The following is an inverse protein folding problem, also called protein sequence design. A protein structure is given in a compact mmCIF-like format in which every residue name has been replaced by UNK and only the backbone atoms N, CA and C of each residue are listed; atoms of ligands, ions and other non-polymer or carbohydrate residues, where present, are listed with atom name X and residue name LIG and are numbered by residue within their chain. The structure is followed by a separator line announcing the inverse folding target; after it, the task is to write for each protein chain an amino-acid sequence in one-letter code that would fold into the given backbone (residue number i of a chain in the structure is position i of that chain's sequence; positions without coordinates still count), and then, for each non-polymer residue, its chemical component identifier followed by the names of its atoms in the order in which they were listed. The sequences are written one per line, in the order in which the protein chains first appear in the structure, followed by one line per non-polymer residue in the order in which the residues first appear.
data_IF_577564412878
#
_entry.id   IF_577564412878
#
_cell.length_a   1.000
_cell.length_b   1.000
_cell.length_c   1.000
_cell.angle_alpha   90.00
_cell.angle_beta   90.00
_cell.angle_gamma   90.00
#
_symmetry.space_group_name_H-M   'P 1'
#
loop_
_entity.id
_entity.type
_entity.pdbx_description
1 polymer ?
#
# COMPACT_ATOMS: atom_id res chain seq x y z
N UNK A 1 -17.93 -19.40 -11.79
CA UNK A 1 -17.58 -18.19 -12.20
C UNK A 1 -17.83 -16.92 -11.17
N UNK A 2 -18.87 -16.56 -10.47
CA UNK A 2 -19.24 -15.40 -9.35
C UNK A 2 -17.96 -15.49 -8.80
N UNK A 3 -17.58 -16.26 -7.89
CA UNK A 3 -16.20 -15.82 -6.76
C UNK A 3 -15.25 -14.99 -7.62
N UNK A 4 -14.86 -15.00 -8.88
CA UNK A 4 -13.70 -14.59 -9.30
C UNK A 4 -13.51 -13.18 -9.71
N UNK A 5 -15.01 -12.38 -9.71
CA UNK A 5 -15.20 -11.18 -9.60
C UNK A 5 -15.44 -10.62 -8.39
N UNK A 6 -15.92 -11.21 -7.56
CA UNK A 6 -15.76 -10.96 -6.07
C UNK A 6 -14.54 -10.29 -5.87
N UNK A 7 -13.56 -11.24 -5.74
CA UNK A 7 -12.17 -11.17 -5.49
C UNK A 7 -10.94 -10.08 -6.57
N UNK A 8 -11.37 -9.87 -7.80
CA UNK A 8 -11.24 -8.75 -8.70
C UNK A 8 -11.65 -7.21 -8.10
N UNK A 9 -13.10 -7.36 -7.26
CA UNK A 9 -13.60 -6.19 -6.51
C UNK A 9 -12.67 -6.08 -5.58
N UNK A 10 -12.19 -6.73 -4.91
CA UNK A 10 -11.90 -6.20 -3.71
C UNK A 10 -10.29 -6.17 -3.93
N UNK A 11 -9.58 -6.48 -4.63
CA UNK A 11 -8.78 -6.44 -5.14
C UNK A 11 -8.26 -5.16 -5.60
N UNK A 12 -9.07 -4.23 -6.59
CA UNK A 12 -9.40 -2.91 -7.18
C UNK A 12 -9.51 -2.06 -5.76
N UNK A 13 -10.30 -2.25 -4.56
CA UNK A 13 -10.31 -1.46 -3.75
C UNK A 13 -9.29 -1.22 -3.00
N UNK A 14 -8.75 -2.64 -2.61
CA UNK A 14 -7.01 -2.89 -1.54
C UNK A 14 -6.57 -1.70 -2.03
N UNK A 15 -6.43 -1.56 -3.62
CA UNK A 15 -4.84 -0.86 -4.41
C UNK A 15 -5.32 0.59 -4.17
N UNK A 16 -7.00 0.36 -4.79
CA UNK A 16 -7.19 2.19 -4.27
C UNK A 16 -7.19 2.21 -3.17
N UNK A 17 -7.19 1.85 -2.12
CA UNK A 17 -7.60 2.76 -0.91
C UNK A 17 -6.00 2.62 -0.52
N UNK A 18 -4.96 1.96 -0.89
CA UNK A 18 -3.77 1.97 -0.61
C UNK A 18 -2.54 2.69 -1.43
N UNK A 19 -2.61 2.60 -2.58
CA UNK A 19 -2.04 3.05 -3.93
C UNK A 19 -2.99 4.13 -4.07
N UNK A 20 -4.42 4.78 -3.83
CA UNK A 20 -4.91 5.95 -4.82
C UNK A 20 -4.54 5.25 -6.32
N UNK A 21 -4.61 3.87 -6.82
CA UNK A 21 -4.21 3.65 -8.39
C UNK A 21 -4.80 2.61 -8.87
N UNK A 22 -4.55 2.28 -10.23
CA UNK A 22 -5.44 0.82 -10.68
C UNK A 22 -4.52 0.20 -11.00
N UNK A 23 -4.33 -1.22 -10.78
CA UNK A 23 -3.28 -2.48 -11.25
C UNK A 23 -2.93 -2.53 -12.89
N UNK A 24 -4.05 -1.99 -13.56
CA UNK A 24 -4.07 -2.67 -14.67
C UNK A 24 -4.54 -4.29 -14.83
N UNK A 25 -4.86 -4.89 -15.86
CA UNK A 25 -5.06 -5.99 -15.96
C UNK A 25 -4.34 -7.15 -15.62
N UNK A 26 -3.16 -6.85 -15.62
CA UNK A 26 -2.15 -8.35 -16.11
C UNK A 26 -1.57 -8.28 -14.16
N UNK A 27 -1.61 -7.10 -13.60
CA UNK A 27 -1.44 -7.19 -12.12
C UNK A 27 -3.18 -7.54 -11.59
N UNK A 28 -4.19 -7.27 -11.80
CA UNK A 28 -5.63 -7.58 -11.44
C UNK A 28 -5.37 -8.98 -11.61
N UNK A 29 -5.31 -9.79 -12.59
CA UNK A 29 -5.29 -11.02 -12.46
C UNK A 29 -4.08 -11.55 -11.80
N UNK A 30 -2.87 -11.28 -11.43
CA UNK A 30 -1.49 -12.06 -10.39
C UNK A 30 -2.45 -11.82 -9.25
N UNK A 31 -2.99 -10.30 -8.97
CA UNK A 31 -3.46 -11.12 -7.06
C UNK A 31 -4.69 -11.43 -7.44
N UNK A 32 -5.68 -11.63 -8.15
CA UNK A 32 -6.76 -12.37 -8.24
C UNK A 32 -6.39 -13.85 -7.50
N UNK A 33 -5.50 -14.18 -8.58
CA UNK A 33 -4.61 -15.87 -8.53
C UNK A 33 -4.25 -16.33 -6.97
N UNK A 34 -3.86 -15.23 -6.74
CA UNK A 34 -2.92 -15.38 -5.75
C UNK A 34 -4.27 -15.19 -4.14
N UNK A 35 -4.98 -14.64 -4.28
CA UNK A 35 -6.62 -14.01 -3.42
C UNK A 35 -6.89 -15.30 -3.38
N UNK A 36 -7.36 -16.41 -4.85
CA UNK A 36 -7.84 -17.37 -4.43
C UNK A 36 -7.19 -18.40 -3.95
N UNK A 37 -5.51 -18.68 -3.92
CA UNK A 37 -5.22 -19.43 -3.33
C UNK A 37 -4.95 -19.22 -1.92
N UNK A 38 -4.81 -17.97 -1.75
CA UNK A 38 -4.63 -17.96 -0.56
C UNK A 38 -5.65 -16.23 0.47
N UNK A 39 -6.89 -17.19 0.42
CA UNK A 39 -7.85 -16.05 1.04
C UNK A 39 -7.89 -15.29 2.30
N UNK A 40 -7.23 -14.90 2.38
CA UNK A 40 -7.07 -13.13 3.41
C UNK A 40 -6.35 -11.88 2.38
N UNK A 41 -7.27 -11.44 2.27
CA UNK A 41 -7.08 -9.73 2.01
C UNK A 41 -6.67 -9.25 2.98
N UNK A 42 -6.96 -9.64 4.42
CA UNK A 42 -6.11 -8.76 5.17
C UNK A 42 -4.18 -9.02 5.38
N UNK A 43 -3.90 -10.66 4.78
CA UNK A 43 -2.76 -10.96 5.06
C UNK A 43 -1.96 -10.12 3.18
N UNK A 44 -3.00 -10.15 2.40
CA UNK A 44 -2.27 -9.47 1.66
C UNK A 44 -2.18 -7.69 1.59
N UNK A 45 -3.32 -7.42 2.28
CA UNK A 45 -2.97 -5.83 2.65
C UNK A 45 -2.09 -5.58 3.78
N UNK A 46 -1.45 -6.32 4.45
CA UNK A 46 -0.09 -6.63 5.57
C UNK A 46 1.28 -6.83 4.37
N UNK A 47 0.86 -7.59 3.82
CA UNK A 47 2.06 -7.93 2.44
C UNK A 47 2.62 -6.87 1.87
N UNK A 48 1.55 -6.25 1.50
CA UNK A 48 1.44 -4.85 0.53
C UNK A 48 1.85 -3.75 1.60
N UNK A 49 1.82 -3.67 2.89
CA UNK A 49 1.92 -2.37 3.52
C UNK A 49 3.54 -2.40 4.24
N UNK A 50 4.04 -3.77 4.19
CA UNK A 50 5.12 -4.33 4.27
C UNK A 50 6.13 -3.67 2.93
N UNK A 51 5.74 -3.38 2.23
CA UNK A 51 6.93 -3.00 0.86
C UNK A 51 6.54 -2.07 0.31
N UNK A 52 8.22 -2.13 -0.05
CA UNK A 52 8.48 -0.81 -0.80
C UNK A 52 7.40 0.22 -1.63
N UNK A 53 7.04 -0.01 -2.42
CA UNK A 53 6.06 0.71 -3.23
C UNK A 53 4.90 1.59 -1.79
N UNK A 54 4.27 0.95 -0.92
CA UNK A 54 4.05 1.36 0.38
C UNK A 54 4.36 2.23 1.19
N UNK A 55 5.73 2.12 1.30
CA UNK A 55 6.76 3.25 1.96
C UNK A 55 6.70 4.76 1.06
N UNK A 56 6.20 4.19 -0.23
CA UNK A 56 6.13 5.33 -1.12
C UNK A 56 7.71 6.54 -1.37
N UNK A 57 8.90 5.70 -1.13
CA UNK A 57 10.06 6.15 -1.79
C UNK A 57 11.17 5.51 -2.40
N UNK A 58 11.92 6.27 -3.35
CA UNK A 58 12.63 5.45 -4.64
C UNK A 58 13.90 5.54 -4.27
N UNK A 59 14.91 4.45 -3.31
CA UNK A 59 16.29 4.18 -2.97
C UNK A 59 17.63 4.03 -4.36
N UNK A 60 16.47 3.92 -5.43
CA UNK A 60 17.49 3.26 -6.19
C UNK A 60 18.76 4.02 -7.05
N UNK A 61 18.88 5.17 -6.73
CA UNK A 61 19.71 5.88 -6.76
C UNK A 61 20.83 6.50 -5.73
N UNK A 62 20.87 5.59 -4.76
CA UNK A 62 22.06 5.60 -3.21
C UNK A 62 22.58 4.58 -3.25
N UNK A 63 23.67 4.72 -2.94
CA UNK A 63 24.70 3.44 -2.93
C UNK A 63 24.54 2.88 -1.36
N UNK A 64 24.90 2.09 -0.96
CA UNK A 64 24.49 0.76 0.25
C UNK A 64 25.11 1.58 1.10
N UNK A 65 25.42 2.51 1.53
CA UNK A 65 25.77 2.91 3.16
C UNK A 65 24.39 4.34 2.93
N UNK A 66 24.30 4.92 2.36
CA UNK A 66 23.55 6.07 1.84
C UNK A 66 21.97 5.24 2.13
N UNK A 67 21.72 4.21 1.10
CA UNK A 67 20.26 3.52 1.32
C UNK A 67 20.28 3.27 2.82
N UNK A 68 21.51 2.60 2.89
CA UNK A 68 21.15 1.73 5.00
C UNK A 68 20.61 3.45 5.81
N UNK A 69 21.14 4.09 5.62
CA UNK A 69 20.90 5.30 6.87
C UNK A 69 19.81 6.03 6.50
N UNK A 70 19.13 6.30 5.36
CA UNK A 70 18.26 6.89 4.90
C UNK A 70 16.85 5.59 4.72
N UNK A 71 16.98 4.75 4.49
CA UNK A 71 16.03 3.23 5.41
C UNK A 71 15.77 3.81 6.48
N UNK A 72 16.64 3.38 6.94
CA UNK A 72 16.94 2.97 8.64
C UNK A 72 16.08 4.68 9.19
N UNK A 73 15.67 5.83 8.66
CA UNK A 73 15.68 6.80 8.96
C UNK A 73 13.97 7.29 8.85
N UNK A 74 14.01 6.77 7.79
CA UNK A 74 12.54 6.73 6.94
C UNK A 74 11.41 5.60 7.52
N UNK A 75 12.22 4.47 8.02
CA UNK A 75 11.18 3.44 8.37
C UNK A 75 11.24 3.79 10.48
N UNK A 76 12.24 4.63 10.88
CA UNK A 76 12.38 4.56 12.57
C UNK A 76 11.95 5.90 12.72
N UNK A 77 12.22 6.58 12.31
CA UNK A 77 12.60 8.03 12.63
C UNK A 77 13.45 8.35 13.93
N UNK A 78 13.02 9.04 14.58
CA UNK A 78 13.79 9.72 16.07
C UNK A 78 13.61 8.77 16.75
N UNK A 79 11.98 7.46 16.62
CA UNK A 79 11.59 7.04 18.51
C UNK A 79 12.29 6.24 18.25
N UNK A 80 13.67 5.92 17.97
CA UNK A 80 14.72 4.55 18.08
C UNK A 80 15.82 5.11 18.45
N UNK A 81 16.48 4.83 19.27
CA UNK A 81 17.78 5.08 20.09
C UNK A 81 19.00 5.06 18.87
N UNK A 82 19.74 5.74 18.18
CA UNK A 82 21.01 6.32 17.37
C UNK A 82 21.43 4.93 17.19
N UNK A 83 22.15 4.31 18.45
CA UNK A 83 22.80 3.14 18.33
C UNK A 83 22.37 2.28 17.96
N UNK A 84 20.87 1.90 18.37
CA UNK A 84 20.20 1.11 17.21
C UNK A 84 19.89 0.91 16.31
N UNK A 85 19.84 2.17 15.62
CA UNK A 85 19.56 2.55 14.35
C UNK A 85 21.11 2.76 13.56
N UNK A 86 22.12 2.65 14.42
CA UNK A 86 23.44 2.33 13.21
C UNK A 86 23.51 0.63 13.51
N UNK A 87 22.87 0.00 14.48
CA UNK A 87 23.47 -2.05 14.20
C UNK A 87 22.18 -2.28 13.13
N UNK A 88 21.10 -1.49 12.80
CA UNK A 88 20.42 -1.84 11.40
C UNK A 88 20.84 -0.91 10.34
N UNK A 89 21.47 -0.41 10.48
CA UNK A 89 22.63 0.41 8.87
C UNK A 89 23.65 -0.52 9.01
N UNK A 90 24.54 -0.78 10.14
CA UNK A 90 25.50 -2.22 9.54
C UNK A 90 25.13 -3.25 9.39
N UNK A 91 23.85 -3.73 9.34
CA UNK A 91 23.48 -5.18 9.17
C UNK A 91 22.81 -5.12 7.58
N UNK A 92 22.36 -3.55 7.12
CA UNK A 92 21.92 -3.45 6.09
C UNK A 92 22.93 -3.54 5.17
N UNK A 93 24.21 -2.38 5.36
CA UNK A 93 25.35 -2.67 4.15
C UNK A 93 26.07 -4.06 4.25
N UNK A 94 26.21 -5.14 5.46
CA UNK A 94 26.66 -6.08 5.23
C UNK A 94 25.79 -7.45 4.18
N UNK A 95 24.33 -6.79 4.55
CA UNK A 95 23.83 -7.56 3.54
C UNK A 95 23.53 -7.43 2.31
N UNK A 96 23.72 -5.94 1.22
CA UNK A 96 23.99 -5.76 0.42
C UNK A 96 25.29 -6.16 0.22
N UNK A 97 26.16 -5.75 0.20
CA UNK A 97 27.64 -6.75 0.42
C UNK A 97 27.70 -7.77 0.08
N UNK A 98 26.42 -8.77 0.72
CA UNK A 98 26.44 -10.31 0.39
C UNK A 98 25.57 -10.73 -0.87
N UNK A 99 25.12 -9.48 -1.66
CA UNK A 99 24.48 -9.65 -2.63
C UNK A 99 22.65 -9.18 -2.61
N UNK A 100 22.16 -8.85 -1.17
CA UNK A 100 20.77 -8.61 -1.16
C UNK A 100 20.45 -7.76 -1.83
N UNK A 101 19.07 -7.38 -2.48
CA UNK A 101 18.85 -6.29 -2.91
C UNK A 101 18.06 -5.40 -2.13
N UNK A 102 18.19 -3.95 -2.46
CA UNK A 102 17.66 -3.36 -1.41
C UNK A 102 16.16 -3.57 -1.12
N UNK A 103 15.06 -3.98 -2.23
CA UNK A 103 13.96 -3.80 -2.09
C UNK A 103 13.53 -5.55 -1.42
N UNK A 104 14.70 -6.20 -1.48
CA UNK A 104 13.97 -7.45 -0.29
C UNK A 104 14.53 -6.74 0.88
N UNK A 105 15.52 -6.27 0.93
CA UNK A 105 16.08 -5.73 2.63
C UNK A 105 14.76 -4.94 2.96
N UNK A 106 13.98 -4.26 2.16
CA UNK A 106 12.99 -3.07 2.88
C UNK A 106 11.61 -4.29 2.86
N UNK A 107 11.39 -5.32 1.87
CA UNK A 107 10.39 -5.71 2.69
C UNK A 107 10.96 -6.99 3.92
N UNK A 108 11.90 -7.09 3.83
CA UNK A 108 12.07 -8.27 5.04
C UNK A 108 12.29 -6.96 6.37
N UNK A 109 12.47 -6.09 6.68
CA UNK A 109 12.75 -5.24 8.09
C UNK A 109 11.59 -4.65 8.07
N UNK A 110 10.76 -4.26 6.85
CA UNK A 110 9.26 -3.85 7.63
C UNK A 110 8.39 -4.92 7.82
N UNK A 111 8.79 -5.84 7.74
CA UNK A 111 8.18 -7.07 7.71
C UNK A 111 8.15 -7.55 9.48
N UNK A 112 9.69 -7.77 9.63
CA UNK A 112 10.22 -7.39 11.04
C UNK A 112 9.43 -6.73 12.01
N UNK A 113 9.74 -5.48 11.65
CA UNK A 113 9.34 -4.61 12.27
C UNK A 113 7.67 -4.65 12.80
N UNK A 114 7.18 -5.19 12.12
CA UNK A 114 5.88 -5.12 11.93
C UNK A 114 5.07 -6.73 12.69
N UNK A 115 6.43 -7.14 12.82
CA UNK A 115 5.83 -8.65 14.15
C UNK A 115 6.16 -7.90 15.34
N UNK A 116 6.71 -7.19 15.82
CA UNK A 116 6.98 -6.61 17.31
C UNK A 116 6.12 -5.99 17.97
N UNK A 117 5.83 -6.06 19.05
CA UNK A 117 4.61 -5.89 19.94
C UNK A 117 4.89 -4.91 20.23
N UNK A 118 3.74 -3.28 20.20
CA UNK A 118 3.84 -2.50 20.41
C UNK A 118 4.20 -1.97 21.93
N UNK A 119 4.09 -2.82 22.60
CA UNK A 119 4.29 -2.99 24.08
C UNK A 119 5.99 -3.14 24.15
N UNK A 120 6.59 -2.90 23.18
CA UNK A 120 8.57 -3.15 23.09
C UNK A 120 9.39 -2.18 23.66
N UNK A 121 10.21 -2.23 24.53
CA UNK A 121 11.02 -0.91 25.07
C UNK A 121 11.78 -0.13 23.85
N UNK A 122 12.09 -1.15 23.24
CA UNK A 122 12.93 -0.28 22.23
C UNK A 122 12.40 0.17 20.61
N UNK A 123 11.66 -0.47 20.05
CA UNK A 123 10.86 -0.67 19.20
C UNK A 123 9.72 -0.34 19.04
N UNK A 124 8.69 -0.59 20.31
CA UNK A 124 7.36 -0.16 20.56
C UNK A 124 6.77 0.66 19.58
N UNK A 125 7.70 1.97 19.84
CA UNK A 125 7.14 3.32 18.95
C UNK A 125 7.54 3.48 18.17
N UNK A 126 8.23 2.78 17.60
CA UNK A 126 8.63 2.63 15.98
C UNK A 126 7.14 2.03 15.33
N UNK A 127 7.29 1.10 15.73
CA UNK A 127 6.02 0.14 15.48
C UNK A 127 4.80 1.08 15.18
N UNK A 128 4.74 1.88 16.12
CA UNK A 128 3.28 2.49 16.08
C UNK A 128 3.65 3.44 15.58
N UNK A 129 4.81 4.48 15.25
CA UNK A 129 4.58 5.80 14.15
C UNK A 129 4.80 5.23 12.70
N UNK A 130 5.18 3.93 12.64
CA UNK A 130 5.31 3.30 11.12
C UNK A 130 3.89 3.23 10.39
N UNK A 131 3.03 2.02 11.43
CA UNK A 131 1.53 1.94 11.65
C UNK A 131 0.65 3.35 11.14
N UNK A 132 1.49 4.20 11.96
CA UNK A 132 0.40 5.56 12.21
C UNK A 132 0.86 6.45 10.65
N UNK A 133 1.83 6.41 10.14
CA UNK A 133 2.25 6.82 8.99
C UNK A 133 1.12 5.85 7.73
N UNK A 134 1.15 4.94 7.56
CA UNK A 134 0.30 3.86 7.13
C UNK A 134 -1.20 4.34 7.01
N UNK A 135 -2.00 4.40 8.49
CA UNK A 135 -2.98 5.50 8.40
C UNK A 135 -3.22 6.26 7.94
N UNK A 136 -2.53 7.01 8.04
CA UNK A 136 -2.51 8.63 7.15
C UNK A 136 -3.11 8.35 6.06
N UNK A 137 -1.62 7.80 5.34
CA UNK A 137 -1.75 7.51 4.06
C UNK A 137 -3.61 6.97 3.54
N UNK A 138 -3.65 5.94 4.25
CA UNK A 138 -4.81 5.11 3.67
C UNK A 138 -6.59 5.80 4.07
N UNK A 139 -6.18 7.17 4.78
CA UNK A 139 -7.32 7.92 5.36
C UNK A 139 -7.18 8.84 3.77
N UNK A 140 -6.01 9.56 3.97
CA UNK A 140 -6.02 10.30 2.59
C UNK A 140 -6.28 10.08 1.10
N UNK A 141 -5.94 8.49 1.10
CA UNK A 141 -7.03 8.27 -0.28
C UNK A 141 -8.01 7.50 -0.16
N UNK A 142 -9.07 7.65 0.90
CA UNK A 142 -10.58 7.16 1.29
C UNK A 142 -11.23 8.59 1.78
N UNK A 143 -10.81 8.97 1.78
CA UNK A 143 -11.65 10.46 2.57
C UNK A 143 -11.35 11.31 2.13
N UNK A 144 -10.15 11.89 1.45
CA UNK A 144 -9.58 13.19 0.99
C UNK A 144 -10.52 14.56 1.58
N UNK A 145 -10.90 15.43 0.94
CA UNK A 145 -11.41 16.62 1.38
C UNK A 145 -12.59 16.66 1.81
N UNK A 146 -13.31 14.85 1.70
CA UNK A 146 -14.75 14.98 2.14
C UNK A 146 -15.17 15.08 3.23
N UNK A 147 -13.86 14.92 4.35
CA UNK A 147 -14.44 14.89 6.07
C UNK A 147 -14.01 16.21 5.93
N UNK A 148 -14.51 16.94 7.17
CA UNK A 148 -13.80 18.16 8.34
C UNK A 148 -12.72 17.61 9.37
N UNK A 149 -11.89 18.07 9.52
CA UNK A 149 -10.88 17.83 10.39
C UNK A 149 -11.24 17.46 11.54
N UNK A 150 -12.35 17.67 12.23
CA UNK A 150 -12.74 16.67 13.51
C UNK A 150 -13.06 15.37 13.34
N UNK A 151 -14.01 15.10 12.35
CA UNK A 151 -14.02 13.96 11.76
C UNK A 151 -12.83 12.79 11.16
N UNK A 152 -12.26 13.41 10.46
CA UNK A 152 -10.75 13.01 10.40
C UNK A 152 -10.08 12.33 11.80
N UNK A 153 -9.49 13.64 12.69
CA UNK A 153 -9.27 13.20 13.53
C UNK A 153 -10.24 12.08 14.47
N UNK A 154 -11.36 12.03 14.91
CA UNK A 154 -12.66 10.82 15.27
C UNK A 154 -11.75 9.35 14.65
N UNK A 155 -12.08 9.61 12.93
CA UNK A 155 -11.44 8.44 12.67
C UNK A 155 -10.05 7.22 12.59
N UNK A 156 -9.26 8.62 12.65
CA UNK A 156 -7.57 8.00 12.93
C UNK A 156 -7.56 7.56 14.18
N UNK A 157 -8.29 8.46 15.16
CA UNK A 157 -7.68 7.88 16.98
C UNK A 157 -8.61 6.51 16.98
N UNK A 158 -9.60 6.05 16.38
CA UNK A 158 -10.35 4.78 15.97
C UNK A 158 -9.41 3.87 15.46
N UNK A 159 -8.81 4.18 14.74
CA UNK A 159 -7.53 3.60 13.78
C UNK A 159 -6.11 3.06 14.04
N UNK A 160 -5.92 3.96 14.94
CA UNK A 160 -4.98 3.64 16.36
C UNK A 160 -5.37 2.90 17.11
N UNK A 161 -6.95 3.40 17.53
CA UNK A 161 -6.67 2.65 19.03
C UNK A 161 -7.00 0.75 18.80
N UNK A 162 -7.18 0.32 17.06
CA UNK A 162 -7.07 -0.46 16.37
C UNK A 162 -5.44 -1.17 16.79
N UNK A 163 -5.15 -0.76 16.68
CA UNK A 163 -3.39 -1.16 16.53
C UNK A 163 -2.72 -1.17 17.56
N UNK A 164 -3.09 -0.38 18.89
CA UNK A 164 -2.90 -0.50 20.11
C UNK A 164 -4.00 -1.43 20.91
N UNK A 165 -4.57 -2.47 20.65
CA UNK A 165 -5.92 -3.59 20.54
C UNK A 165 -4.69 -4.78 20.32
N UNK A 166 -3.76 -4.36 19.50
CA UNK A 166 -2.99 -5.73 19.02
C UNK A 166 -3.29 -5.95 17.36
N UNK A 167 -4.26 -4.69 16.38
CA UNK A 167 -4.46 -5.26 15.00
C UNK A 167 -3.30 -4.93 14.27
N UNK A 168 -2.94 -5.37 13.14
CA UNK A 168 -2.43 -5.25 12.10
C UNK A 168 -2.66 -4.42 11.33
N UNK A 169 -1.85 -3.42 10.53
CA UNK A 169 -1.91 -2.73 9.60
C UNK A 169 -2.95 -3.26 8.57
N UNK A 170 -2.87 -4.36 8.32
CA UNK A 170 -3.51 -4.86 6.95
C UNK A 170 -4.65 -5.31 7.09
N UNK A 171 -5.18 -5.17 9.02
CA UNK A 171 -6.57 -5.75 9.17
C UNK A 171 -7.48 -4.37 9.41
N UNK A 172 -6.56 -3.23 9.68
CA UNK A 172 -7.35 -1.64 9.95
C UNK A 172 -7.65 -1.29 8.24
N UNK A 173 -6.54 -1.47 7.34
CA UNK A 173 -7.01 -0.81 5.75
C UNK A 173 -8.06 -2.19 5.49
N UNK A 174 -8.29 -3.30 5.88
CA UNK A 174 -9.52 -4.24 5.58
C UNK A 174 -11.08 -3.44 5.86
N UNK A 175 -10.83 -3.08 7.49
CA UNK A 175 -11.36 -2.26 8.06
C UNK A 175 -11.90 -0.63 7.61
N UNK A 176 -11.17 0.05 6.92
CA UNK A 176 -11.34 1.34 6.35
C UNK A 176 -11.78 1.35 5.03
N UNK A 177 -11.49 -0.10 4.33
CA UNK A 177 -12.14 -0.34 3.20
C UNK A 177 -13.80 -0.70 3.46
N UNK A 178 -14.26 -1.30 4.18
CA UNK A 178 -15.15 -2.20 4.40
C UNK A 178 -16.18 -1.18 4.98
N UNK A 179 -15.67 -0.01 5.56
CA UNK A 179 -16.73 1.00 6.66
C UNK A 179 -16.99 1.73 5.49
N UNK A 180 -16.14 2.15 4.49
CA UNK A 180 -16.77 3.25 3.58
C UNK A 180 -17.27 2.20 2.53
N UNK A 181 -17.05 1.25 2.33
CA UNK A 181 -17.57 0.79 0.61
C UNK A 181 -18.86 0.31 1.31
N UNK A 182 -19.48 -0.11 2.44
CA UNK A 182 -21.19 -0.40 2.70
C UNK A 182 -21.54 0.66 3.32
N UNK A 183 -20.94 1.94 3.80
CA UNK A 183 -22.14 3.30 4.56
C UNK A 183 -22.64 3.54 3.20
N UNK A 184 -23.91 4.11 3.90
CA UNK A 184 -25.11 4.86 3.00
C UNK A 184 -24.30 6.04 2.53
N UNK A 185 -24.42 6.01 0.70
CA UNK A 185 -24.16 7.27 0.39
C UNK A 185 -24.73 8.65 0.58
N UNK A 186 -25.91 8.69 1.09
CA UNK A 186 -26.96 9.80 1.69
C UNK A 186 -26.16 9.78 3.24
N UNK A 187 -25.42 8.89 3.98
CA UNK A 187 -24.90 9.62 4.95
C UNK A 187 -24.03 10.78 5.34
N UNK A 188 -24.70 11.32 6.16
CA UNK A 188 -23.99 12.93 6.55
C UNK A 188 -22.79 12.98 6.75
N UNK A 189 -22.23 12.35 7.04
CA UNK A 189 -20.94 12.09 7.70
C UNK A 189 -19.52 11.05 6.75
N UNK A 190 -20.54 10.11 6.00
CA UNK A 190 -19.75 9.12 5.61
C UNK A 190 -20.03 9.23 4.19
N UNK A 191 -21.00 9.69 3.50
CA UNK A 191 -21.78 9.90 2.09
C UNK A 191 -20.78 10.04 1.01
N UNK A 192 -19.90 11.67 1.40
CA UNK A 192 -19.02 12.04 0.35
C UNK A 192 -18.23 10.69 0.30
N UNK A 193 -17.14 10.18 1.20
CA UNK A 193 -16.29 9.24 1.06
C UNK A 193 -16.90 8.03 0.33
N UNK A 194 -17.74 7.78 0.32
CA UNK A 194 -18.34 6.35 -0.14
C UNK A 194 -18.60 6.92 -1.42
N UNK A 195 -19.30 7.92 -1.98
CA UNK A 195 -19.09 8.61 -3.40
C UNK A 195 -18.27 8.91 -4.20
N UNK A 196 -17.32 9.07 -3.43
CA UNK A 196 -15.54 9.01 -3.82
C UNK A 196 -14.67 8.02 -4.26
N UNK A 197 -15.05 6.49 -3.45
CA UNK A 197 -14.65 5.66 -3.39
C UNK A 197 -15.05 4.89 -4.44
N UNK A 198 -16.69 5.07 -4.42
CA UNK A 198 -17.31 4.43 -5.24
C UNK A 198 -16.98 4.72 -7.00
N UNK A 199 -16.74 6.30 -6.94
CA UNK A 199 -16.21 6.42 -8.34
C UNK A 199 -15.43 6.08 -8.62
N UNK A 200 -14.15 6.19 -7.83
CA UNK A 200 -12.71 5.91 -7.77
C UNK A 200 -12.73 4.12 -8.27
N UNK A 201 -13.63 3.20 -8.03
CA UNK A 201 -13.67 1.98 -8.03
C UNK A 201 -14.04 2.10 -9.34
N UNK A 202 -15.04 2.74 -9.96
CA UNK A 202 -15.75 2.58 -11.08
C UNK A 202 -14.34 2.93 -12.27
N UNK A 203 -13.59 3.53 -12.13
CA UNK A 203 -12.70 4.13 -13.00
C UNK A 203 -11.63 3.09 -13.20
N UNK A 204 -11.26 2.42 -12.02
CA UNK A 204 -10.50 1.56 -11.90
C UNK A 204 -10.99 0.03 -12.56
N UNK A 205 -11.88 -0.27 -12.69
CA UNK A 205 -12.98 -1.23 -13.37
C UNK A 205 -13.03 -1.20 -14.42
N UNK A 206 -13.27 -0.16 -14.94
CA UNK A 206 -13.21 0.86 -16.50
C UNK A 206 -11.91 0.93 -17.45
N UNK A 207 -10.54 0.99 -16.50
CA UNK A 207 -9.19 0.33 -17.12
C UNK A 207 -9.00 -1.12 -17.06
N UNK A 208 -9.30 -1.53 -16.16
CA UNK A 208 -8.71 -3.14 -15.24
C UNK A 208 -9.41 -4.29 -16.04
N UNK A 209 -10.61 -3.95 -16.40
CA UNK A 209 -11.68 -5.27 -16.53
C UNK A 209 -12.16 -4.85 -18.05
N UNK A 210 -12.41 -3.72 -17.85
CA UNK A 210 -13.56 -3.59 -19.57
C UNK A 210 -12.48 -3.20 -20.39
N UNK A 211 -11.56 -2.17 -19.98
CA UNK A 211 -9.93 -1.82 -21.60
C UNK A 211 -9.13 -3.22 -21.18
N UNK A 212 -8.96 -4.14 -20.40
CA UNK A 212 -8.24 -5.14 -20.05
C UNK A 212 -6.66 -3.95 -20.27
N UNK A 213 -6.87 -2.84 -19.64
CA UNK A 213 -5.64 -1.99 -19.67
C UNK A 213 -4.01 -2.60 -19.13
N UNK A 214 -3.35 -2.38 -19.95
CA UNK A 214 -2.00 -3.02 -19.19
C UNK A 214 -0.35 -1.87 -19.43
N UNK A 215 -1.33 -0.67 -20.62
CA UNK A 215 -0.11 0.42 -20.84
C UNK A 215 -0.04 1.64 -20.12
N UNK A 216 -1.08 1.96 -19.49
CA UNK A 216 -1.35 2.91 -18.66
C UNK A 216 -0.11 3.08 -17.17
N UNK A 217 0.86 3.81 -16.91
CA UNK A 217 1.83 3.49 -15.75
C UNK A 217 1.09 3.89 -14.84
N UNK A 218 1.23 3.52 -13.20
CA UNK A 218 1.07 3.22 -12.42
C UNK A 218 1.10 4.91 -11.82
N UNK A 219 1.88 5.40 -12.14
CA UNK A 219 1.80 7.11 -11.63
C UNK A 219 0.80 7.92 -12.59
N UNK A 220 0.70 7.77 -13.90
CA UNK A 220 -0.71 7.96 -14.36
C UNK A 220 -1.96 7.78 -14.16
N UNK A 221 -2.06 6.77 -13.65
CA UNK A 221 -2.96 6.39 -12.77
C UNK A 221 -3.55 6.69 -11.39
N UNK A 222 -2.24 7.05 -11.00
CA UNK A 222 -2.71 7.64 -9.49
C UNK A 222 -3.31 9.12 -9.75
N UNK A 223 -2.71 9.85 -10.95
CA UNK A 223 -2.95 11.23 -11.44
C UNK A 223 -4.29 11.09 -11.73
N UNK A 224 -5.08 10.18 -12.23
CA UNK A 224 -6.02 10.32 -13.09
C UNK A 224 -7.03 9.89 -11.86
N UNK A 225 -7.05 9.08 -11.13
CA UNK A 225 -7.32 8.81 -9.97
C UNK A 225 -7.73 9.96 -8.86
N UNK A 226 -6.68 10.15 -8.81
CA UNK A 226 -6.55 11.79 -7.72
C UNK A 226 -7.76 12.80 -8.38
N UNK A 227 -8.13 12.85 -9.58
CA UNK A 227 -8.92 13.91 -10.42
C UNK A 227 -10.35 13.73 -9.96
N UNK A 228 -10.74 12.04 -9.19
CA UNK A 228 -11.62 11.53 -9.53
C UNK A 228 -12.31 11.91 -7.94
N UNK A 229 -13.55 12.37 -7.82
CA UNK A 229 -14.39 13.26 -6.55
C UNK A 229 -15.88 12.33 -6.63
N UNK A 230 -16.54 13.04 -5.68
CA UNK A 230 -17.74 12.60 -5.08
C UNK A 230 -18.83 12.99 -6.37
N UNK A 231 -18.57 13.73 -6.77
CA UNK A 231 -19.18 14.36 -8.16
C UNK A 231 -19.11 13.19 -9.34
N UNK A 232 -20.22 12.99 -9.57
CA UNK A 232 -20.23 11.74 -10.84
C UNK A 232 -19.49 12.42 -12.51
N UNK A 233 -19.79 13.19 -12.99
CA UNK A 233 -19.33 13.79 -13.73
C UNK A 233 -17.95 13.60 -13.68
N UNK A 234 -16.84 13.25 -12.82
CA UNK A 234 -15.58 13.39 -12.78
C UNK A 234 -15.23 11.74 -13.41
N UNK A 235 -16.46 10.91 -13.05
CA UNK A 235 -15.76 9.65 -13.48
C UNK A 235 -15.89 9.40 -15.27
N UNK A 236 -16.11 9.96 -16.06
CA UNK A 236 -16.79 10.25 -17.22
C UNK A 236 -15.69 10.84 -18.10
N UNK A 237 -15.29 12.06 -17.30
CA UNK A 237 -13.50 12.54 -17.80
C UNK A 237 -13.03 12.17 -17.64
N UNK A 238 -12.31 11.14 -16.43
CA UNK A 238 -11.64 10.34 -16.45
C UNK A 238 -11.14 8.87 -16.90
N UNK A 239 -12.59 8.55 -17.70
CA UNK A 239 -12.85 7.48 -18.53
C UNK A 239 -11.92 8.03 -19.82
N UNK A 240 -12.71 9.29 -20.23
CA UNK A 240 -12.45 9.91 -21.54
C UNK A 240 -10.87 9.49 -21.42
N UNK A 241 -10.19 10.35 -20.48
CA UNK A 241 -8.54 10.72 -20.42
C UNK A 241 -7.81 9.15 -20.72
N UNK A 242 -8.59 7.91 -20.24
CA UNK A 242 -8.02 6.73 -20.11
C UNK A 242 -8.20 6.27 -21.29
N UNK A 243 -8.79 6.77 -22.05
CA UNK A 243 -9.13 6.46 -23.47
C UNK A 243 -8.65 6.82 -24.68
N UNK A 244 -8.09 8.14 -24.25
CA UNK A 244 -7.33 9.11 -25.19
C UNK A 244 -5.50 8.36 -24.89
N UNK A 245 -5.37 7.87 -23.44
CA UNK A 245 -3.72 7.55 -23.01
C UNK A 245 -3.45 5.96 -23.66
N UNK A 246 -4.68 5.29 -23.59
CA UNK A 246 -4.70 3.99 -24.61
C UNK A 246 -4.69 4.02 -25.73
N UNK A 247 -5.02 5.16 -26.98
CA UNK A 247 -4.64 5.39 -28.11
C UNK A 247 -3.75 5.51 -28.53
N UNK A 248 -2.95 6.92 -27.64
CA UNK A 248 -1.20 6.90 -27.87
C UNK A 248 -0.61 6.39 -27.09
N UNK A 249 -0.59 5.33 -26.07
CA UNK A 249 0.06 4.54 -26.09
C UNK A 249 0.40 3.14 -26.65
N UNK A 250 -0.19 2.99 -27.46
CA UNK A 250 -0.58 1.96 -28.70
C UNK A 250 0.49 2.21 -29.90
N UNK A 251 0.86 3.91 -29.24
CA UNK A 251 1.97 4.18 -30.70
C UNK A 251 3.25 4.20 -30.30
N UNK A 252 3.20 3.89 -28.78
CA UNK A 252 5.43 3.89 -28.10
C UNK A 252 4.85 2.64 -27.03
N UNK A 253 6.13 1.59 -27.80
CA UNK A 253 6.01 0.50 -26.81
C UNK A 253 7.17 0.80 -26.10
N UNK A 254 7.23 1.59 -24.65
CA UNK A 254 7.80 1.00 -23.35
C UNK A 254 6.89 0.67 -22.15
N UNK A 255 6.42 0.35 -21.66
CA UNK A 255 5.86 0.07 -20.79
C UNK A 255 6.82 0.37 -19.46
N UNK A 256 6.72 1.76 -18.14
CA UNK A 256 7.42 1.92 -17.41
C UNK A 256 6.38 0.96 -16.48
N UNK A 257 6.66 -0.47 -16.57
CA UNK A 257 6.03 -1.62 -15.29
C UNK A 257 6.27 -1.10 -14.38
N UNK A 258 5.04 -1.21 -13.68
CA UNK A 258 4.13 -1.14 -12.34
C UNK A 258 4.93 -2.37 -11.66
N UNK A 259 5.91 -2.31 -10.57
CA UNK A 259 6.44 -3.25 -10.65
C UNK A 259 5.92 -3.88 -8.99
N UNK A 260 4.40 -3.95 -9.08
CA UNK A 260 3.53 -4.60 -7.85
C UNK A 260 3.66 -6.46 -8.46
N UNK A 261 3.66 -6.50 -9.67
CA UNK A 261 4.20 -7.92 -9.94
C UNK A 261 5.69 -8.70 -9.51
N UNK A 262 6.59 -7.65 -9.40
CA UNK A 262 8.06 -7.98 -9.00
C UNK A 262 7.53 -8.23 -7.05
N UNK A 263 7.05 -7.29 -6.76
CA UNK A 263 6.46 -7.11 -5.18
C UNK A 263 5.35 -8.32 -4.91
N UNK A 264 5.22 -9.17 -5.56
CA UNK A 264 3.93 -10.17 -5.48
C UNK A 264 4.93 -11.13 -5.37
N UNK A 265 5.87 -11.40 -6.70
CA UNK A 265 6.52 -12.53 -7.28
C UNK A 265 7.49 -12.68 -5.85
N UNK A 266 8.07 -11.69 -5.31
CA UNK A 266 8.79 -11.50 -3.86
C UNK A 266 8.39 -12.11 -3.05
N UNK A 267 7.04 -11.55 -2.32
CA UNK A 267 5.91 -12.29 -2.05
C UNK A 267 5.50 -13.77 -1.96
N UNK A 268 5.90 -14.54 -2.57
CA UNK A 268 5.67 -15.81 -3.30
C UNK A 268 6.62 -16.78 -3.65
N UNK A 269 7.66 -16.00 -4.08
CA UNK A 269 8.91 -17.19 -4.16
C UNK A 269 10.00 -16.97 -2.69
N UNK A 270 9.59 -16.29 -2.00
CA UNK A 270 10.31 -16.12 -1.00
C UNK A 270 9.54 -16.54 0.05
N UNK A 271 8.84 -17.48 1.03
CA UNK A 271 9.07 -17.74 2.50
C UNK A 271 9.88 -16.62 3.03
N UNK A 272 9.72 -16.19 4.00
CA UNK A 272 10.80 -15.23 4.84
C UNK A 272 11.84 -16.30 4.85
N UNK A 273 12.92 -16.21 4.37
CA UNK A 273 14.08 -16.72 4.76
C UNK A 273 14.44 -16.80 5.81
N UNK A 274 14.57 -17.64 6.53
CA UNK A 274 14.33 -18.07 8.13
C UNK A 274 16.04 -17.91 8.35
N UNK A 275 16.73 -16.88 7.85
CA UNK A 275 18.14 -15.74 7.88
C UNK A 275 17.52 -14.92 8.95
N UNK A 276 16.95 -15.00 10.57
CA UNK A 276 16.29 -14.83 11.46
C UNK A 276 16.48 -12.98 10.79
N UNK A 277 15.31 -12.54 11.53
CA UNK A 277 15.17 -11.02 11.58
C UNK A 277 16.02 -10.69 12.70
N UNK A 278 16.24 -9.75 11.84
CA UNK A 278 18.45 -9.44 12.91
C UNK A 278 17.64 -9.21 13.86
N UNK A 279 18.74 -10.01 14.38
CA UNK A 279 19.07 -10.35 16.20
C UNK A 279 18.97 -8.83 16.68
N UNK A 280 19.63 -8.05 16.07
CA UNK A 280 19.64 -6.36 16.61
C UNK A 280 18.01 -5.61 16.85
N UNK A 281 17.29 -6.33 15.90
CA UNK A 281 15.86 -6.35 16.30
C UNK A 281 15.08 -7.04 17.59
N UNK A 282 15.62 -8.01 17.45
CA UNK A 282 15.05 -9.00 18.94
C UNK A 282 15.65 -9.08 19.98
N UNK A 283 16.85 -8.25 20.59
CA UNK A 283 17.05 -7.59 21.31
C UNK A 283 17.06 -6.58 22.09
N UNK A 284 15.27 -7.23 22.59
CA UNK A 284 14.44 -6.16 23.59
C UNK A 284 14.29 -6.52 25.31
#
# INVERSE_FOLDING_TARGET
MPHLARYQISILQLILAMFKASPGADNLKILSSHLHRNPSLTNLAQKLANSALFLGKNYAHLDSEAFAYQFVDDLFGAQVANVNKMLISDFIVNQMAAGVAQDQLIAELTHALSEIPTSDHNWGQAVIQHQINGINKILEHLLADTFTSNNWTIVKDHMIMQIVSGKTLGETIVWAINTVANVDADNIVWGGACKLFNNRLEVSKYYSIEMTGTSIDFITTQEILSAVSDDRNTVDIAKSIIDSRMKNNALSATSIDFQLYQTIKKLNDNPLHTNAAPTELMVG
#
